data_IF_652244675728
#
_entry.id   IF_652244675728
#
_cell.length_a   1.000
_cell.length_b   1.000
_cell.length_c   1.000
_cell.angle_alpha   90.00
_cell.angle_beta   90.00
_cell.angle_gamma   90.00
#
_symmetry.space_group_name_H-M   'P 1'
#
loop_
_entity.id
_entity.type
_entity.pdbx_description
1 polymer ?
#
# COMPACT_ATOMS: atom_id res chain seq x y z
N UNK A 1 20.23 9.02 -6.11
CA UNK A 1 18.86 9.41 -5.64
C UNK A 1 17.98 8.85 -6.62
N UNK A 2 16.96 8.14 -5.99
CA UNK A 2 16.25 7.85 -7.23
C UNK A 2 15.36 8.66 -6.91
N UNK A 3 15.26 9.43 -8.94
CA UNK A 3 14.34 10.36 -8.99
C UNK A 3 12.67 9.67 -9.99
N UNK A 4 12.75 8.40 -9.34
CA UNK A 4 11.66 8.46 -9.66
C UNK A 4 10.13 8.53 -8.85
N UNK A 5 10.45 8.69 -7.59
CA UNK A 5 9.51 9.25 -6.71
C UNK A 5 8.79 10.51 -6.62
N UNK A 6 7.66 10.45 -7.08
CA UNK A 6 7.16 11.95 -6.42
C UNK A 6 7.67 12.63 -5.41
N UNK A 7 7.82 14.14 -5.45
CA UNK A 7 8.80 14.83 -4.25
C UNK A 7 7.58 14.52 -2.98
N UNK A 8 8.08 14.55 -1.91
CA UNK A 8 6.94 14.24 -0.18
C UNK A 8 5.67 14.65 -0.51
N UNK A 9 5.22 16.41 -0.59
CA UNK A 9 4.16 16.75 -0.64
C UNK A 9 2.95 15.87 -1.29
N UNK A 10 3.32 15.64 -2.88
CA UNK A 10 2.49 14.97 -4.06
C UNK A 10 2.49 13.18 -3.56
N UNK A 11 3.58 12.69 -3.19
CA UNK A 11 3.43 11.72 -3.29
C UNK A 11 2.05 11.35 -1.64
N UNK A 12 1.50 12.03 -0.85
CA UNK A 12 1.11 11.97 0.50
C UNK A 12 -0.50 11.98 -0.42
N UNK A 13 -1.03 12.90 -1.61
CA UNK A 13 -1.68 13.46 -2.33
C UNK A 13 -2.17 12.01 -2.76
N UNK A 14 -1.21 11.69 -3.84
CA UNK A 14 -1.46 10.43 -4.57
C UNK A 14 -1.50 9.34 -3.79
N UNK A 15 -1.54 9.02 -3.07
CA UNK A 15 -1.29 7.45 -1.91
C UNK A 15 -2.67 7.64 -1.19
N UNK A 16 -3.03 8.73 -0.66
CA UNK A 16 -4.32 9.34 -0.27
C UNK A 16 -5.48 8.74 -1.45
N UNK A 17 -4.98 9.42 -2.71
CA UNK A 17 -5.97 9.20 -3.89
C UNK A 17 -6.04 7.58 -4.06
N UNK A 18 -4.74 6.53 -4.50
CA UNK A 18 -4.62 5.65 -4.29
C UNK A 18 -5.41 4.31 -3.80
N UNK A 19 -4.96 4.67 -2.29
CA UNK A 19 -5.54 4.23 -1.37
C UNK A 19 -7.30 3.99 -1.70
N UNK A 20 -7.77 5.22 -1.15
CA UNK A 20 -9.10 5.51 -1.72
C UNK A 20 -9.91 4.88 -2.77
N UNK A 21 -8.92 4.73 -3.91
CA UNK A 21 -9.66 4.24 -4.91
C UNK A 21 -9.71 2.62 -4.78
N UNK A 22 -8.61 2.04 -4.50
CA UNK A 22 -8.27 0.34 -3.65
C UNK A 22 -9.57 0.02 -2.68
N UNK A 23 -9.90 1.21 -1.90
CA UNK A 23 -10.26 0.90 -0.84
C UNK A 23 -12.11 1.04 -1.37
N UNK A 24 -12.43 1.86 -2.20
CA UNK A 24 -13.51 2.09 -3.12
C UNK A 24 -13.72 0.87 -3.92
N UNK A 25 -12.87 -0.08 -4.60
CA UNK A 25 -13.26 -0.74 -5.62
C UNK A 25 -13.25 -1.91 -4.68
N UNK A 26 -11.95 -2.21 -3.64
CA UNK A 26 -12.37 -3.85 -3.18
C UNK A 26 -13.90 -3.41 -2.39
N UNK A 27 -14.09 -2.15 -1.69
CA UNK A 27 -15.22 -2.46 -1.14
C UNK A 27 -16.71 -2.61 -1.97
N UNK A 28 -16.97 -2.15 -2.68
CA UNK A 28 -17.45 -2.73 -4.47
C UNK A 28 -17.41 -3.94 -4.29
N UNK A 29 -16.19 -4.77 -4.99
CA UNK A 29 -16.47 -5.91 -5.19
C UNK A 29 -17.16 -6.71 -3.59
N UNK A 30 -16.62 -6.74 -2.45
CA UNK A 30 -16.90 -7.55 -1.31
C UNK A 30 -18.55 -7.16 -1.04
N UNK A 31 -18.50 -5.59 -0.68
CA UNK A 31 -20.25 -5.90 -0.52
C UNK A 31 -21.08 -5.72 -1.40
N UNK A 32 -20.71 -5.36 -3.43
CA UNK A 32 -21.75 -6.44 -3.62
C UNK A 32 -21.85 -7.77 -3.85
N UNK A 33 -20.81 -8.37 -3.67
CA UNK A 33 -21.17 -10.12 -3.47
C UNK A 33 -21.91 -10.45 -2.23
N UNK A 34 -21.69 -9.62 -1.17
CA UNK A 34 -22.32 -9.81 0.21
C UNK A 34 -24.06 -9.69 0.04
N UNK A 35 -23.75 -8.54 -0.88
CA UNK A 35 -25.44 -7.78 -0.53
C UNK A 35 -26.07 -8.83 -1.50
N UNK A 36 -25.33 -9.18 -2.79
CA UNK A 36 -26.23 -9.98 -3.53
C UNK A 36 -26.41 -11.13 -2.93
N UNK A 37 -25.63 -12.07 -2.61
CA UNK A 37 -25.74 -13.51 -0.90
C UNK A 37 -26.83 -13.12 -0.31
N UNK A 38 -27.08 -12.28 0.11
CA UNK A 38 -27.92 -12.00 1.31
C UNK A 38 -29.42 -10.99 1.16
N UNK A 39 -29.54 -11.06 0.11
CA UNK A 39 -30.93 -10.33 -0.78
C UNK A 39 -31.49 -11.54 -0.93
N UNK A 40 -32.95 -11.41 -0.84
CA UNK A 40 -34.36 -12.54 -1.37
C UNK A 40 -33.97 -12.53 -2.70
N UNK A 41 -34.55 -13.62 -3.46
CA UNK A 41 -34.94 -14.17 -4.84
C UNK A 41 -35.53 -13.14 -5.53
N UNK A 42 -35.22 -12.28 -6.40
CA UNK A 42 -36.08 -10.73 -7.01
C UNK A 42 -35.16 -9.79 -7.22
N UNK A 43 -34.83 -9.48 -5.67
CA UNK A 43 -34.14 -8.30 -5.32
C UNK A 43 -32.58 -8.51 -5.14
N UNK A 44 -32.27 -9.43 -5.58
CA UNK A 44 -30.78 -9.11 -5.22
C UNK A 44 -29.84 -7.98 -5.94
N UNK A 45 -30.23 -7.68 -7.01
CA UNK A 45 -29.46 -6.83 -7.78
C UNK A 45 -29.68 -5.61 -7.10
N UNK A 46 -30.71 -5.14 -6.48
CA UNK A 46 -30.85 -3.79 -5.71
C UNK A 46 -30.08 -3.95 -4.53
N UNK A 47 -30.55 -5.43 -3.63
CA UNK A 47 -29.58 -5.51 -2.64
C UNK A 47 -28.31 -5.26 -2.58
N UNK A 48 -27.43 -5.48 -3.48
CA UNK A 48 -26.02 -5.54 -4.08
C UNK A 48 -25.61 -4.27 -4.42
N UNK A 49 -26.73 -3.35 -4.95
CA UNK A 49 -26.48 -1.70 -5.41
C UNK A 49 -26.38 -1.08 -4.09
N UNK A 50 -27.34 -1.15 -3.42
CA UNK A 50 -27.40 -0.39 -2.11
C UNK A 50 -26.55 -0.93 -0.96
N UNK A 51 -26.20 -2.24 -0.63
CA UNK A 51 -24.98 -2.41 -0.07
C UNK A 51 -23.40 -1.52 -0.55
N UNK A 52 -23.31 -1.62 -2.03
CA UNK A 52 -22.29 -0.87 -2.46
C UNK A 52 -22.76 0.47 -2.10
N UNK A 53 -23.47 1.17 -2.45
CA UNK A 53 -23.43 2.79 -2.18
C UNK A 53 -23.56 2.64 -0.64
N UNK A 54 -23.69 2.18 0.40
CA UNK A 54 -23.83 2.71 1.60
C UNK A 54 -22.05 2.13 2.55
N UNK A 55 -21.45 1.13 2.18
CA UNK A 55 -20.31 0.30 2.22
C UNK A 55 -19.13 0.74 1.40
N UNK A 56 -18.88 0.96 0.27
CA UNK A 56 -17.96 1.46 -0.81
C UNK A 56 -17.00 2.25 -0.42
N UNK A 57 -18.01 4.03 -0.24
CA UNK A 57 -17.05 5.24 0.28
C UNK A 57 -17.13 4.67 1.39
N UNK A 58 -17.04 4.33 2.45
CA UNK A 58 -16.81 4.20 3.70
C UNK A 58 -15.64 3.47 3.64
N UNK A 59 -15.41 2.32 2.80
CA UNK A 59 -14.13 1.61 3.27
C UNK A 59 -13.04 2.22 2.30
N UNK A 60 -13.73 3.14 1.34
CA UNK A 60 -12.53 4.02 0.90
C UNK A 60 -11.87 5.03 1.30
N UNK A 61 -13.10 5.60 1.82
CA UNK A 61 -12.40 6.82 3.03
C UNK A 61 -11.81 6.55 4.05
N UNK A 62 -11.94 4.93 4.61
CA UNK A 62 -11.30 4.82 5.99
C UNK A 62 -9.37 3.99 5.05
N UNK A 63 -9.46 3.25 3.99
CA UNK A 63 -8.15 3.23 3.04
C UNK A 63 -7.63 4.64 3.05
N UNK A 64 -8.16 5.79 2.34
CA UNK A 64 -7.50 6.87 1.72
C UNK A 64 -6.56 7.60 3.04
N UNK A 65 -7.55 7.42 4.03
CA UNK A 65 -7.06 8.10 5.50
C UNK A 65 -5.84 7.25 5.88
N UNK A 66 -5.80 6.04 6.08
CA UNK A 66 -4.69 5.31 5.98
C UNK A 66 -4.03 5.66 5.66
N UNK A 67 -4.10 5.53 4.22
CA UNK A 67 -2.87 5.72 3.33
C UNK A 67 -2.20 7.05 2.76
N UNK A 68 -2.94 8.12 3.67
CA UNK A 68 -2.76 9.45 3.63
C UNK A 68 -1.41 10.09 4.50
N UNK A 69 -2.16 9.23 6.06
CA UNK A 69 -1.54 8.95 7.47
C UNK A 69 0.00 8.36 7.26
N UNK A 70 0.33 6.74 6.32
CA UNK A 70 0.89 6.55 6.15
C UNK A 70 2.23 7.00 5.07
N UNK A 71 1.50 7.54 3.90
CA UNK A 71 2.94 8.60 3.37
C UNK A 71 3.02 9.63 4.27
N UNK A 72 2.71 9.88 5.51
CA UNK A 72 3.10 11.49 5.67
C UNK A 72 4.29 10.77 6.71
N UNK A 73 3.83 9.52 7.34
CA UNK A 73 4.79 9.63 8.71
C UNK A 73 5.99 9.08 7.56
N UNK A 74 5.55 7.88 6.53
CA UNK A 74 6.90 7.32 5.40
C UNK A 74 7.86 8.32 5.41
N UNK A 75 6.91 9.78 4.97
CA UNK A 75 8.15 10.88 4.40
C UNK A 75 8.92 11.54 5.74
N UNK A 76 8.53 11.69 6.72
CA UNK A 76 8.83 11.70 7.93
C UNK A 76 10.10 11.51 8.01
N UNK A 77 10.03 10.15 8.06
CA UNK A 77 11.02 9.21 8.69
C UNK A 77 11.99 9.04 7.61
N UNK A 78 11.80 9.11 6.38
CA UNK A 78 13.01 9.62 5.39
C UNK A 78 13.52 10.66 5.69
N UNK A 79 12.67 11.79 5.80
CA UNK A 79 13.44 13.31 6.20
C UNK A 79 14.48 13.22 7.27
N UNK A 80 14.18 12.10 8.40
CA UNK A 80 14.85 12.61 9.37
C UNK A 80 16.04 11.14 9.12
N UNK A 81 15.67 10.16 8.16
CA UNK A 81 16.89 8.95 8.00
C UNK A 81 17.63 9.47 7.00
N UNK A 82 17.34 10.14 6.16
CA UNK A 82 17.93 9.85 5.06
C UNK A 82 18.19 8.97 4.07
N UNK A 83 17.70 8.02 4.30
CA UNK A 83 18.12 6.07 3.92
C UNK A 83 16.94 5.86 3.58
N UNK A 84 16.84 5.47 2.31
CA UNK A 84 15.49 4.44 1.84
C UNK A 84 16.08 2.74 2.02
N UNK A 85 15.14 2.23 3.57
CA UNK A 85 15.20 0.75 3.83
C UNK A 85 13.88 0.55 3.95
N UNK A 86 13.18 -0.41 3.90
CA UNK A 86 11.89 -1.40 4.32
C UNK A 86 12.18 -1.00 5.74
N UNK A 87 12.82 -0.79 6.56
CA UNK A 87 12.56 -0.72 8.09
C UNK A 87 11.82 0.77 8.07
N UNK A 88 11.84 2.07 6.88
CA UNK A 88 11.42 3.48 6.93
C UNK A 88 9.70 2.71 7.10
N UNK A 89 8.88 2.04 5.94
CA UNK A 89 7.77 1.31 5.95
C UNK A 89 6.96 1.07 7.15
N UNK A 90 8.04 0.25 8.01
CA UNK A 90 7.50 -0.75 9.27
C UNK A 90 7.13 0.29 10.39
N UNK A 91 8.27 1.62 10.38
CA UNK A 91 8.24 2.85 11.36
C UNK A 91 7.20 3.44 11.00
N UNK A 92 6.46 4.16 9.79
CA UNK A 92 5.68 4.42 9.27
C UNK A 92 4.16 4.09 9.53
N UNK A 93 4.22 2.37 9.64
CA UNK A 93 2.88 1.84 10.08
C UNK A 93 2.86 1.71 11.45
N UNK A 94 4.07 1.16 12.19
CA UNK A 94 3.56 1.59 13.29
C UNK A 94 3.06 3.13 14.19
N UNK A 95 3.47 3.77 13.41
CA UNK A 95 2.96 5.43 13.93
C UNK A 95 1.72 5.64 13.42
N UNK A 96 1.48 5.09 12.35
CA UNK A 96 0.11 4.95 11.43
C UNK A 96 -1.17 4.37 12.37
N UNK A 97 -1.13 3.19 12.61
CA UNK A 97 -1.73 2.36 13.06
C UNK A 97 -1.75 2.90 14.64
N UNK A 98 -0.80 3.37 15.52
CA UNK A 98 -1.18 4.24 16.51
C UNK A 98 -1.68 5.00 16.18
N UNK A 99 -1.76 6.31 15.75
CA UNK A 99 -2.24 6.89 15.63
C UNK A 99 -4.08 7.13 15.28
N UNK A 100 -4.68 5.89 14.58
CA UNK A 100 -5.60 5.75 13.97
C UNK A 100 -6.30 4.96 15.17
N UNK A 101 -5.97 4.29 15.97
CA UNK A 101 -5.95 3.75 16.96
C UNK A 101 -6.11 4.42 18.33
N UNK A 102 -6.00 5.89 18.53
CA UNK A 102 -5.79 6.39 19.58
C UNK A 102 -7.18 7.15 20.64
N UNK A 103 -8.34 6.86 19.83
CA UNK A 103 -9.66 7.23 19.89
C UNK A 103 -9.73 5.70 21.26
N UNK A 104 -9.23 4.66 20.86
CA UNK A 104 -9.56 3.41 21.57
C UNK A 104 -8.90 2.89 22.96
N UNK A 105 -8.25 4.04 23.25
CA UNK A 105 -7.38 3.92 24.17
C UNK A 105 -5.93 3.23 24.61
N UNK A 106 -5.41 3.22 25.43
CA UNK A 106 -3.47 2.79 25.38
C UNK A 106 -3.64 1.36 24.68
N UNK A 107 -4.61 0.46 25.30
CA UNK A 107 -4.67 -0.99 24.51
C UNK A 107 -5.01 -1.05 23.40
N UNK A 108 -5.50 -0.16 22.70
CA UNK A 108 -5.60 -0.68 21.46
C UNK A 108 -4.77 0.46 20.57
N UNK A 109 -3.96 1.36 21.02
CA UNK A 109 -2.76 2.33 20.58
C UNK A 109 -1.82 1.19 20.42
N UNK A 110 -1.23 0.34 21.56
CA UNK A 110 -0.43 -0.54 21.23
C UNK A 110 -0.92 -1.48 20.35
N UNK A 111 -1.94 -2.26 20.37
CA UNK A 111 -2.28 -3.32 19.57
C UNK A 111 -2.37 -2.88 17.98
N UNK A 112 -3.01 -1.51 17.56
CA UNK A 112 -3.01 -1.12 16.22
C UNK A 112 -1.28 -0.78 16.01
N UNK A 113 -0.74 -0.36 16.55
CA UNK A 113 0.79 -0.02 16.44
C UNK A 113 1.50 -1.21 16.22
N UNK A 114 1.41 -2.04 17.05
CA UNK A 114 2.23 -3.62 16.80
C UNK A 114 1.81 -4.25 15.54
N UNK A 115 0.37 -4.38 15.47
CA UNK A 115 -0.22 -5.04 14.43
C UNK A 115 0.04 -4.67 12.87
N UNK A 116 -0.75 -3.11 12.60
CA UNK A 116 0.37 -2.53 11.74
C UNK A 116 1.89 -2.50 10.93
N UNK A 117 2.51 -2.97 12.09
CA UNK A 117 4.12 -2.53 12.24
C UNK A 117 4.46 -4.13 11.65
N UNK A 118 3.89 -5.09 12.51
CA UNK A 118 3.82 -6.60 11.93
C UNK A 118 3.49 -7.16 10.40
N UNK A 119 1.98 -6.29 10.30
CA UNK A 119 1.38 -6.76 8.60
C UNK A 119 2.62 -6.09 7.32
N UNK A 120 3.32 -4.51 8.13
CA UNK A 120 3.97 -4.46 6.87
C UNK A 120 5.24 -4.86 7.01
N UNK A 121 5.74 -5.55 7.81
CA UNK A 121 6.94 -6.72 7.82
C UNK A 121 6.60 -7.28 6.91
N UNK A 122 5.48 -8.19 7.07
CA UNK A 122 5.33 -9.34 5.78
C UNK A 122 4.84 -8.92 4.86
N UNK A 123 4.59 -7.72 4.70
CA UNK A 123 4.12 -7.25 2.74
C UNK A 123 5.53 -7.15 1.90
N UNK A 124 6.45 -6.26 2.84
CA UNK A 124 7.73 -5.87 3.00
C UNK A 124 8.45 -7.44 2.59
N UNK A 125 8.34 -8.33 3.50
CA UNK A 125 9.18 -9.33 3.10
C UNK A 125 8.97 -9.93 1.73
N UNK A 126 7.46 -10.57 2.02
CA UNK A 126 6.81 -10.92 0.49
C UNK A 126 7.22 -10.33 -0.57
N UNK A 127 7.32 -8.98 -0.94
CA UNK A 127 7.53 -7.98 -1.67
C UNK A 127 8.98 -8.02 -2.29
N UNK A 128 10.18 -8.35 -1.16
CA UNK A 128 11.52 -8.17 -1.27
C UNK A 128 11.49 -9.98 -2.35
N UNK A 129 10.97 -10.92 -1.79
CA UNK A 129 11.17 -12.55 -1.73
C UNK A 129 10.59 -12.42 -3.49
N UNK A 130 9.26 -11.78 -4.03
CA UNK A 130 9.32 -11.64 -4.90
C UNK A 130 10.13 -11.10 -5.75
N UNK A 131 10.38 -9.66 -5.56
CA UNK A 131 11.46 -8.93 -6.18
C UNK A 131 12.97 -9.94 -6.46
N UNK A 132 13.28 -10.55 -5.77
CA UNK A 132 14.41 -11.24 -6.25
C UNK A 132 14.07 -12.57 -6.79
N UNK A 133 12.86 -12.98 -6.47
CA UNK A 133 12.42 -14.17 -7.92
C UNK A 133 12.44 -13.88 -9.24
N UNK A 134 12.25 -12.34 -9.33
CA UNK A 134 11.87 -11.96 -10.74
C UNK A 134 12.65 -11.66 -11.37
N UNK A 135 13.76 -10.81 -10.22
CA UNK A 135 15.35 -10.90 -10.39
C UNK A 135 15.75 -11.85 -11.01
N UNK A 136 16.04 -12.88 -10.43
CA UNK A 136 16.73 -14.34 -10.85
C UNK A 136 16.02 -14.37 -12.37
N UNK A 137 15.35 -14.61 -12.81
CA UNK A 137 14.34 -14.69 -13.97
C UNK A 137 14.69 -13.86 -14.80
N UNK A 138 15.24 -12.36 -14.74
CA UNK A 138 15.25 -11.64 -15.98
C UNK A 138 17.06 -11.59 -16.33
N UNK A 139 18.00 -11.93 -15.14
CA UNK A 139 19.13 -12.12 -15.53
C UNK A 139 19.55 -13.42 -16.62
N UNK A 140 18.39 -14.12 -16.83
CA UNK A 140 18.49 -15.35 -17.68
C UNK A 140 18.20 -14.65 -19.35
N UNK A 141 18.03 -13.16 -19.45
CA UNK A 141 17.49 -12.87 -20.96
C UNK A 141 18.59 -11.69 -20.96
N UNK A 142 19.55 -11.09 -20.38
CA UNK A 142 20.18 -9.80 -20.81
C UNK A 142 21.37 -10.92 -22.07
N UNK A 143 21.09 -9.98 -23.26
CA UNK A 143 21.88 -10.63 -24.39
C UNK A 143 23.54 -10.47 -23.89
N UNK A 144 25.03 -10.90 -23.88
CA UNK A 144 26.33 -10.17 -23.69
C UNK A 144 26.09 -8.99 -24.03
N UNK A 145 27.01 -8.10 -23.41
CA UNK A 145 27.54 -6.95 -23.64
C UNK A 145 28.25 -7.10 -24.96
N UNK A 146 28.38 -5.99 -26.09
CA UNK A 146 28.88 -5.91 -27.32
C UNK A 146 29.95 -5.71 -26.56
N UNK A 147 31.25 -6.82 -27.88
CA UNK A 147 32.50 -6.00 -27.59
C UNK A 147 33.03 -5.18 -27.52
N UNK A 148 33.85 -4.72 -26.57
CA UNK A 148 34.24 -2.77 -26.27
C UNK A 148 35.37 -3.29 -27.01
N UNK A 149 34.80 -2.38 -28.37
CA UNK A 149 35.99 -2.07 -29.34
C UNK A 149 36.86 -0.92 -28.98
N UNK A 150 37.74 -1.15 -27.46
CA UNK A 150 38.55 -0.14 -27.20
C UNK A 150 40.17 -0.73 -27.73
N UNK A 151 40.21 -0.81 -29.00
CA UNK A 151 41.16 -1.08 -29.99
C UNK A 151 41.16 -0.72 -31.58
N UNK A 152 41.05 0.73 -31.34
CA UNK A 152 41.05 1.30 -32.47
C UNK A 152 41.65 2.74 -32.60
N UNK A 153 42.89 3.21 -31.51
CA UNK A 153 43.19 4.65 -31.51
C UNK A 153 44.70 3.96 -31.14
N UNK A 154 45.49 3.35 -31.39
CA UNK A 154 47.15 3.22 -31.77
C UNK A 154 47.21 3.87 -33.09
#
# INVERSE_FOLDING_TARGET
>A
MDHTRDPCPWVILNDFGGAFAMGAVGGTIWHGIKGFRNSPYGERRIGAITAIKMRAPVLGGNFGVWGGLFSTFDCAVKGIRKKEDPWNAIIAGFFTGGSLAVRGGYKQIRNGAIGCAVLLAVIEGVGMGFQRMMAGAQKLELPPPPPSNEKVLA
#
